data_IF_775525890747
#
_entry.id   IF_775525890747
#
_cell.length_a   1.000
_cell.length_b   1.000
_cell.length_c   1.000
_cell.angle_alpha   90.00
_cell.angle_beta   90.00
_cell.angle_gamma   90.00
#
_symmetry.space_group_name_H-M   'P 1'
#
loop_
_entity.id
_entity.type
_entity.pdbx_description
1 polymer ?
#
# COMPACT_ATOMS: atom_id res chain seq x y z
N UNK A 1 -3.01 29.92 -33.44
CA UNK A 1 -2.10 30.92 -32.63
C UNK A 1 -1.64 30.20 -31.63
N UNK A 2 -0.13 29.69 -31.52
CA UNK A 2 0.71 28.35 -30.64
C UNK A 2 1.21 29.45 -29.83
N UNK A 3 1.72 29.51 -29.05
CA UNK A 3 1.99 29.85 -27.59
C UNK A 3 2.88 28.94 -27.48
N UNK A 4 4.92 29.11 -27.72
CA UNK A 4 5.78 28.33 -27.47
C UNK A 4 5.68 28.49 -25.50
N UNK A 5 6.02 27.87 -24.49
CA UNK A 5 6.36 28.27 -23.51
C UNK A 5 7.50 27.91 -23.84
N UNK A 6 8.60 28.14 -23.07
CA UNK A 6 10.41 27.89 -22.87
C UNK A 6 10.27 27.83 -21.20
N UNK A 7 10.82 26.70 -21.37
CA UNK A 7 10.98 26.70 -19.93
C UNK A 7 12.64 26.47 -19.64
N UNK A 8 13.31 26.99 -18.80
CA UNK A 8 14.43 27.39 -18.88
C UNK A 8 15.33 26.58 -18.15
N UNK A 9 16.02 25.57 -18.57
CA UNK A 9 16.56 24.60 -18.00
C UNK A 9 17.76 25.32 -17.22
N UNK A 10 17.79 25.33 -15.48
CA UNK A 10 18.67 25.65 -14.79
C UNK A 10 19.77 24.39 -14.22
N UNK A 11 20.92 24.53 -14.62
CA UNK A 11 22.11 23.36 -14.64
C UNK A 11 22.77 23.91 -13.29
N UNK A 12 22.38 23.73 -12.46
CA UNK A 12 23.79 23.96 -11.14
C UNK A 12 24.65 23.04 -11.29
N UNK A 13 25.97 23.84 -11.69
CA UNK A 13 27.40 23.28 -11.64
C UNK A 13 27.75 23.68 -10.33
N UNK A 14 27.90 22.19 -9.20
CA UNK A 14 28.33 22.16 -7.44
C UNK A 14 29.82 21.74 -8.09
N UNK A 15 30.57 21.80 -8.04
CA UNK A 15 32.23 21.26 -7.95
C UNK A 15 32.65 21.72 -6.29
N UNK A 16 32.26 20.26 -5.92
CA UNK A 16 32.56 19.69 -4.47
C UNK A 16 33.97 18.75 -5.10
N UNK A 17 35.18 18.95 -4.59
CA UNK A 17 36.32 17.99 -4.55
C UNK A 17 36.22 17.23 -2.91
N UNK A 18 35.87 16.11 -2.74
CA UNK A 18 35.98 15.31 -1.81
C UNK A 18 36.77 13.98 -1.94
N UNK A 19 37.84 13.43 -1.62
CA UNK A 19 38.35 12.39 -1.18
C UNK A 19 38.30 11.32 -1.95
N UNK A 20 38.24 10.51 -2.65
CA UNK A 20 38.03 8.87 -3.25
C UNK A 20 39.00 8.22 -2.21
N UNK A 21 38.42 7.89 -1.55
CA UNK A 21 39.26 6.59 -0.32
C UNK A 21 38.70 5.46 -0.95
N UNK A 22 39.65 4.52 -1.77
CA UNK A 22 39.44 3.50 -2.05
C UNK A 22 39.19 2.24 -0.53
N UNK A 23 38.59 1.70 -0.38
CA UNK A 23 38.39 0.39 0.30
C UNK A 23 37.51 -0.28 -0.11
N UNK A 24 38.13 -1.90 0.11
CA UNK A 24 38.35 -2.40 -0.62
C UNK A 24 37.61 -4.11 -0.89
N UNK A 25 37.98 -4.56 -2.29
CA UNK A 25 37.17 -5.60 -2.40
C UNK A 25 37.03 -6.60 -1.19
N UNK A 26 35.55 -6.94 -0.95
CA UNK A 26 35.14 -7.86 -0.21
C UNK A 26 35.88 -9.59 -0.33
N UNK A 27 36.90 -9.74 0.71
CA UNK A 27 37.94 -10.85 0.46
C UNK A 27 36.57 -11.96 1.05
N UNK A 28 37.18 -13.08 0.43
CA UNK A 28 36.68 -14.24 0.69
C UNK A 28 36.74 -14.41 1.96
N UNK A 29 35.84 -14.99 2.64
CA UNK A 29 35.70 -15.78 4.21
C UNK A 29 35.37 -16.95 3.88
N UNK A 30 36.86 -18.05 4.01
CA UNK A 30 36.90 -19.33 4.18
C UNK A 30 35.88 -19.78 5.06
N UNK A 31 35.01 -20.46 4.84
CA UNK A 31 33.93 -21.22 5.37
C UNK A 31 34.19 -23.24 6.28
N UNK A 32 34.78 -22.91 6.89
CA UNK A 32 35.21 -24.28 7.17
C UNK A 32 34.25 -25.54 7.51
N UNK A 33 34.11 -26.16 6.56
CA UNK A 33 33.47 -27.48 6.24
C UNK A 33 32.77 -28.08 7.81
N UNK A 34 31.65 -27.98 8.33
CA UNK A 34 30.72 -28.56 8.83
C UNK A 34 30.06 -29.38 8.13
N UNK A 35 30.52 -30.81 8.20
CA UNK A 35 29.16 -32.26 7.80
C UNK A 35 27.85 -32.00 8.94
N UNK A 36 26.80 -31.45 8.20
CA UNK A 36 25.41 -31.42 8.95
C UNK A 36 24.94 -33.13 8.22
N UNK A 37 25.08 -33.63 9.23
CA UNK A 37 24.42 -35.16 9.05
C UNK A 37 22.76 -34.46 8.46
N UNK A 38 22.09 -35.24 7.38
CA UNK A 38 20.60 -35.07 6.94
C UNK A 38 20.14 -36.30 7.96
N UNK A 39 19.17 -35.75 9.10
CA UNK A 39 18.05 -35.97 9.64
C UNK A 39 17.01 -36.19 8.98
N UNK A 40 16.55 -37.36 8.80
CA UNK A 40 15.25 -38.28 7.68
C UNK A 40 13.91 -37.34 9.08
N UNK A 41 13.00 -37.31 7.50
CA UNK A 41 11.16 -37.20 8.56
C UNK A 41 11.16 -35.92 9.36
N UNK A 42 10.05 -34.84 8.88
CA UNK A 42 8.83 -35.15 9.34
C UNK A 42 7.88 -34.24 8.21
N UNK A 43 6.97 -35.13 7.66
CA UNK A 43 5.96 -34.91 6.94
C UNK A 43 4.61 -34.83 8.10
N UNK A 44 4.36 -33.60 8.41
CA UNK A 44 3.12 -33.18 9.02
C UNK A 44 2.35 -32.52 7.72
N UNK A 45 0.77 -33.36 7.60
CA UNK A 45 -0.02 -33.61 6.74
C UNK A 45 -1.06 -32.07 7.58
N UNK A 46 -0.76 -31.23 6.55
CA UNK A 46 -1.85 -29.78 6.78
C UNK A 46 -3.02 -30.02 6.98
N UNK A 47 -3.77 -30.07 7.96
CA UNK A 47 -5.19 -30.39 8.12
C UNK A 47 -6.19 -29.17 7.56
N UNK A 48 -6.78 -29.68 6.51
CA UNK A 48 -8.11 -28.80 6.19
C UNK A 48 -8.86 -28.59 7.15
N UNK A 49 -8.89 -27.65 7.60
CA UNK A 49 -10.29 -27.11 8.65
C UNK A 49 -11.51 -26.33 7.82
N UNK A 50 -12.07 -26.60 7.26
CA UNK A 50 -13.41 -26.20 7.02
C UNK A 50 -14.30 -25.98 8.55
N UNK A 51 -14.27 -24.59 8.79
CA UNK A 51 -15.02 -23.80 9.54
C UNK A 51 -15.96 -23.33 8.63
N UNK A 52 -17.32 -24.40 8.18
CA UNK A 52 -18.33 -23.62 8.02
C UNK A 52 -18.85 -23.70 9.31
N UNK A 53 -19.56 -22.73 10.12
CA UNK A 53 -20.64 -22.66 10.68
C UNK A 53 -21.60 -21.41 10.36
N UNK A 54 -23.11 -22.58 10.08
CA UNK A 54 -24.35 -21.34 9.77
C UNK A 54 -24.16 -20.99 11.20
N UNK A 55 -24.88 -19.52 11.39
CA UNK A 55 -25.78 -18.63 12.21
C UNK A 55 -26.79 -18.35 11.41
N UNK A 56 -28.12 -18.94 12.08
CA UNK A 56 -29.22 -18.49 11.65
C UNK A 56 -29.83 -17.98 12.45
N UNK A 57 -30.26 -16.65 12.13
CA UNK A 57 -31.95 -15.75 13.13
C UNK A 57 -31.76 -15.73 14.41
N UNK A 58 -31.05 -14.32 14.31
CA UNK A 58 -31.81 -14.25 15.97
C UNK A 58 -32.78 -12.89 16.11
N UNK A 59 -34.09 -12.59 15.42
CA UNK A 59 -34.84 -10.92 15.73
C UNK A 59 -35.04 -10.79 17.09
N UNK A 60 -34.23 -9.46 17.50
CA UNK A 60 -35.25 -8.76 18.44
C UNK A 60 -35.12 -7.03 18.60
N UNK A 61 -35.69 -6.62 18.12
CA UNK A 61 -35.79 -4.98 18.04
C UNK A 61 -35.80 -4.48 19.75
N UNK A 62 -34.71 -3.70 19.51
CA UNK A 62 -34.72 -2.47 20.87
C UNK A 62 -34.01 -1.06 20.40
N UNK A 63 -34.65 -0.39 19.83
CA UNK A 63 -33.94 1.11 19.94
C UNK A 63 -33.16 1.71 20.82
N UNK A 64 -31.52 1.88 20.74
CA UNK A 64 -31.18 3.35 20.70
C UNK A 64 -30.64 3.82 19.74
N UNK A 65 -30.37 4.85 19.80
CA UNK A 65 -30.39 6.05 18.36
C UNK A 65 -28.34 5.71 18.59
N UNK A 66 -28.13 4.28 17.49
CA UNK A 66 -26.78 4.09 17.48
C UNK A 66 -26.55 4.77 15.98
N UNK A 67 -25.98 5.65 15.49
CA UNK A 67 -25.54 6.33 14.46
C UNK A 67 -24.66 5.26 13.88
N UNK A 68 -25.51 4.14 12.81
CA UNK A 68 -25.29 3.32 12.41
C UNK A 68 -24.64 3.68 11.00
N UNK A 69 -23.31 3.63 10.96
CA UNK A 69 -21.84 4.56 10.22
C UNK A 69 -22.26 3.22 9.26
N UNK A 70 -23.19 3.31 8.14
CA UNK A 70 -23.63 2.95 7.44
C UNK A 70 -22.09 2.50 6.74
N UNK A 71 -21.63 1.32 6.29
CA UNK A 71 -20.23 1.33 5.63
C UNK A 71 -20.71 1.11 4.36
N UNK A 72 -20.43 2.85 4.06
CA UNK A 72 -20.73 3.86 2.65
C UNK A 72 -19.95 2.45 1.66
N UNK A 73 -20.65 1.81 0.89
CA UNK A 73 -19.73 1.46 -0.48
C UNK A 73 -18.82 1.97 -0.78
N UNK A 74 -17.75 2.15 -1.01
CA UNK A 74 -16.74 2.24 -1.76
C UNK A 74 -16.90 1.98 -3.11
N UNK A 75 -16.73 3.43 -4.07
CA UNK A 75 -17.29 3.70 -5.28
C UNK A 75 -16.25 2.60 -6.27
N UNK A 76 -16.93 2.03 -7.09
CA UNK A 76 -15.93 0.66 -8.01
C UNK A 76 -15.24 1.37 -9.03
N UNK A 77 -15.79 3.05 -9.33
CA UNK A 77 -15.16 2.99 -10.28
C UNK A 77 -13.65 3.51 -10.13
N UNK A 78 -13.49 4.88 -9.11
CA UNK A 78 -12.54 5.04 -8.13
C UNK A 78 -11.86 4.16 -7.76
N UNK A 79 -12.21 2.94 -7.17
CA UNK A 79 -11.76 2.03 -6.67
C UNK A 79 -10.67 1.22 -7.60
N UNK A 80 -11.10 1.49 -9.02
CA UNK A 80 -10.10 0.38 -10.24
C UNK A 80 -9.17 1.40 -10.90
N UNK A 81 -8.88 2.72 -10.28
CA UNK A 81 -7.73 3.63 -10.51
C UNK A 81 -6.82 3.44 -9.53
N UNK A 82 -7.27 2.63 -8.83
CA UNK A 82 -6.27 2.78 -7.60
C UNK A 82 -5.35 1.14 -7.37
N UNK A 83 -4.17 1.48 -7.24
CA UNK A 83 -3.48 0.15 -7.17
C UNK A 83 -2.79 0.03 -5.71
N UNK A 84 -2.63 -0.90 -5.05
CA UNK A 84 -1.95 -1.48 -3.87
C UNK A 84 -0.65 -2.21 -4.14
N UNK A 85 0.80 -1.78 -3.94
CA UNK A 85 2.41 -2.74 -4.10
C UNK A 85 3.18 -3.04 -2.94
N UNK A 86 2.85 -4.35 -2.80
CA UNK A 86 3.78 -4.73 -1.45
C UNK A 86 5.11 -4.67 -1.86
N UNK A 87 5.92 -4.29 -1.68
CA UNK A 87 6.94 -4.74 -1.47
C UNK A 87 7.86 -6.39 -1.02
N UNK A 88 8.37 -7.02 -2.44
CA UNK A 88 8.88 -8.23 -2.26
C UNK A 88 10.18 -8.69 -2.47
N UNK A 89 10.90 -7.52 -2.03
CA UNK A 89 12.50 -7.64 -2.14
C UNK A 89 13.13 -8.64 -1.44
N UNK A 90 14.01 -8.89 -1.55
CA UNK A 90 14.54 -9.86 -0.63
C UNK A 90 15.17 -9.36 0.30
N UNK A 91 15.42 -7.85 0.71
CA UNK A 91 15.33 -7.25 1.68
C UNK A 91 14.51 -7.45 3.05
N UNK A 92 13.15 -6.77 2.58
CA UNK A 92 12.12 -7.05 2.94
C UNK A 92 11.52 -8.36 3.83
N UNK A 93 11.70 -9.26 2.59
CA UNK A 93 11.56 -10.67 2.62
C UNK A 93 12.24 -11.21 4.35
N UNK A 94 13.56 -10.72 3.82
CA UNK A 94 14.36 -10.82 5.07
C UNK A 94 14.13 -9.80 6.33
N UNK A 95 13.39 -9.27 6.41
CA UNK A 95 13.08 -8.84 7.45
C UNK A 95 11.53 -9.15 8.22
N UNK A 96 10.95 -9.57 7.32
CA UNK A 96 9.42 -10.23 7.51
C UNK A 96 9.68 -11.67 8.24
N UNK A 97 10.52 -12.50 7.56
CA UNK A 97 11.39 -13.95 8.26
C UNK A 97 11.97 -13.44 9.50
N UNK A 98 12.24 -12.79 9.48
CA UNK A 98 13.11 -12.28 11.19
C UNK A 98 12.26 -11.46 12.28
N UNK A 99 11.21 -11.14 11.89
CA UNK A 99 10.08 -10.51 12.56
C UNK A 99 8.88 -12.27 13.21
N UNK A 100 9.40 -13.34 12.32
CA UNK A 100 8.45 -14.45 12.31
C UNK A 100 7.42 -14.16 11.59
N UNK A 101 7.14 -13.48 10.52
CA UNK A 101 6.08 -13.03 9.56
C UNK A 101 6.05 -14.11 7.94
N UNK A 102 5.21 -14.52 8.00
CA UNK A 102 4.89 -15.16 6.59
C UNK A 102 5.36 -13.63 5.86
N UNK A 103 6.08 -14.30 4.42
CA UNK A 103 6.34 -13.02 3.37
C UNK A 103 5.24 -12.85 2.78
N UNK A 104 3.82 -13.31 2.49
CA UNK A 104 2.63 -12.85 1.58
C UNK A 104 2.05 -12.55 3.00
N UNK A 105 2.41 -12.26 4.38
CA UNK A 105 1.22 -12.06 5.54
C UNK A 105 0.73 -10.23 4.96
N UNK A 106 1.20 -9.41 5.11
CA UNK A 106 0.97 -8.05 4.39
C UNK A 106 0.09 -7.96 3.38
N UNK A 107 0.37 -8.59 2.15
CA UNK A 107 -0.49 -8.72 1.57
C UNK A 107 -1.65 -9.48 1.08
N UNK A 108 -1.88 -10.46 2.11
CA UNK A 108 -3.26 -11.20 2.26
C UNK A 108 -3.76 -10.35 3.41
N UNK A 109 -3.05 -9.73 4.25
CA UNK A 109 -4.20 -8.61 4.99
C UNK A 109 -4.51 -8.11 4.49
N UNK A 110 -4.19 -7.27 3.56
CA UNK A 110 -4.95 -5.82 2.57
C UNK A 110 -5.38 -6.61 1.67
N UNK A 111 -5.14 -7.65 1.06
CA UNK A 111 -6.59 -8.27 0.36
C UNK A 111 -8.33 -8.73 0.89
N UNK A 112 -7.59 -8.83 2.34
CA UNK A 112 -8.65 -9.68 2.93
C UNK A 112 -9.44 -8.15 3.69
N UNK A 113 -9.09 -7.01 3.87
CA UNK A 113 -9.48 -5.31 3.94
C UNK A 113 -10.25 -4.90 2.86
N UNK A 114 -9.60 -5.32 1.64
CA UNK A 114 -10.03 -4.46 0.45
C UNK A 114 -11.76 -5.99 0.13
N UNK A 115 -11.82 -7.13 0.41
CA UNK A 115 -12.42 -8.16 0.09
C UNK A 115 -14.02 -7.08 1.17
N UNK A 116 -13.21 -7.29 2.63
CA UNK A 116 -14.22 -6.20 3.46
C UNK A 116 -15.14 -4.93 3.20
N UNK A 117 -14.34 -4.19 2.61
CA UNK A 117 -14.67 -3.23 2.16
C UNK A 117 -15.51 -3.11 0.48
N UNK A 118 -15.86 -4.40 0.35
CA UNK A 118 -16.23 -4.73 -1.12
C UNK A 118 -16.10 -3.39 -2.51
N UNK A 119 -14.23 -3.44 -2.22
CA UNK A 119 -13.42 -2.78 -3.23
C UNK A 119 -13.03 -3.69 -4.26
N UNK A 120 -13.82 -4.43 -4.72
CA UNK A 120 -13.67 -5.11 -5.58
C UNK A 120 -12.74 -5.14 -7.10
N UNK A 121 -12.75 -3.67 -7.36
CA UNK A 121 -11.81 -2.55 -8.41
C UNK A 121 -10.44 -2.51 -7.93
N UNK A 122 -10.11 -2.41 -6.94
CA UNK A 122 -8.78 -1.83 -6.19
C UNK A 122 -8.01 -3.50 -6.18
N UNK A 123 -6.75 -3.10 -7.07
CA UNK A 123 -6.36 -4.24 -6.84
C UNK A 123 -4.75 -4.28 -5.86
N UNK A 124 -4.46 -5.20 -5.22
CA UNK A 124 -3.31 -5.66 -4.54
C UNK A 124 -2.49 -6.64 -4.98
N UNK A 125 -1.25 -5.93 -5.25
CA UNK A 125 -0.33 -7.18 -5.79
C UNK A 125 1.13 -6.71 -5.11
N UNK A 126 2.01 -7.64 -5.49
CA UNK A 126 3.39 -7.56 -5.35
C UNK A 126 4.14 -7.42 -6.23
N UNK A 127 5.49 -6.10 -5.73
CA UNK A 127 6.14 -5.35 -6.74
C UNK A 127 7.73 -5.50 -6.23
N UNK A 128 8.32 -5.50 -6.74
CA UNK A 128 10.06 -5.05 -6.59
C UNK A 128 10.25 -3.89 -5.60
N UNK A 129 11.48 -3.76 -5.64
CA UNK A 129 11.70 -2.76 -4.63
C UNK A 129 11.75 -1.38 -4.93
N UNK A 130 10.53 -0.70 -3.75
CA UNK A 130 10.39 0.57 -3.73
C UNK A 130 11.16 1.84 -3.57
N UNK A 131 12.24 1.22 -3.22
CA UNK A 131 13.69 2.02 -2.98
C UNK A 131 14.08 2.45 -0.98
N UNK A 132 12.52 2.20 -0.48
CA UNK A 132 12.54 2.53 0.54
C UNK A 132 12.71 1.15 1.67
N UNK A 133 13.08 -0.03 1.16
CA UNK A 133 13.68 -1.14 1.76
C UNK A 133 14.46 -1.27 2.99
N UNK A 134 15.11 0.01 3.00
CA UNK A 134 15.79 0.12 4.33
C UNK A 134 14.67 0.22 5.69
N UNK A 135 13.60 0.22 5.29
CA UNK A 135 12.63 0.42 6.22
C UNK A 135 11.48 -0.41 6.62
N UNK A 136 11.78 -1.52 5.90
CA UNK A 136 10.73 -2.41 5.68
C UNK A 136 10.26 -3.32 6.58
N UNK A 137 8.53 -3.86 6.57
CA UNK A 137 8.11 -3.98 5.05
C UNK A 137 7.27 -2.53 4.63
N UNK A 138 7.64 -2.42 3.41
CA UNK A 138 6.94 -1.45 2.93
C UNK A 138 5.89 -1.43 1.63
N UNK A 139 4.91 -0.66 1.71
CA UNK A 139 3.84 -0.55 0.65
C UNK A 139 3.66 0.71 0.37
N UNK A 140 3.45 0.89 -1.05
CA UNK A 140 3.30 2.01 -1.89
C UNK A 140 1.76 1.65 -2.38
N UNK A 141 1.29 2.86 -2.64
CA UNK A 141 0.10 3.54 -3.43
C UNK A 141 0.47 3.61 -4.86
N UNK A 142 -0.59 2.92 -5.97
CA UNK A 142 -0.54 3.97 -7.27
C UNK A 142 -1.77 4.31 -7.40
N UNK A 143 -1.95 5.63 -8.81
CA UNK A 143 -3.04 6.15 -9.08
C UNK A 143 -2.58 6.15 -10.74
N UNK A 144 -3.89 5.83 -11.77
CA UNK A 144 -3.52 5.75 -12.87
C UNK A 144 -3.41 7.01 -13.36
N UNK A 145 -3.72 8.12 -12.84
CA UNK A 145 -3.56 9.20 -13.35
C UNK A 145 -1.70 10.02 -13.13
N UNK A 146 -1.51 9.04 -12.15
CA UNK A 146 -0.16 9.79 -12.16
C UNK A 146 1.04 8.64 -12.05
N UNK A 147 1.98 9.52 -12.64
CA UNK A 147 3.33 8.28 -12.87
C UNK A 147 3.92 8.14 -11.94
N UNK A 148 3.98 7.24 -11.31
CA UNK A 148 4.60 6.53 -9.97
C UNK A 148 3.71 6.16 -8.60
N UNK A 149 4.40 6.38 -7.29
CA UNK A 149 3.75 6.31 -6.16
C UNK A 149 3.12 7.33 -5.75
N UNK A 150 2.01 7.66 -5.41
CA UNK A 150 1.07 8.95 -4.46
C UNK A 150 1.29 8.83 -2.99
N UNK A 151 1.50 9.94 -2.92
CA UNK A 151 1.25 10.17 -1.36
C UNK A 151 -0.10 10.24 -0.62
N UNK A 152 -0.40 9.38 0.09
CA UNK A 152 -2.07 9.88 0.85
C UNK A 152 -2.44 10.32 2.05
N UNK A 153 -2.59 11.27 2.50
CA UNK A 153 -3.53 11.46 3.67
C UNK A 153 -3.60 10.53 5.01
N UNK A 154 -2.56 11.16 5.94
CA UNK A 154 -2.03 9.90 6.60
C UNK A 154 -1.19 9.11 6.60
N UNK A 155 -0.10 9.71 6.09
CA UNK A 155 1.29 9.11 5.54
C UNK A 155 2.34 10.11 6.54
N UNK A 156 3.14 9.79 7.48
CA UNK A 156 3.87 10.29 8.18
C UNK A 156 4.69 10.89 7.23
N UNK A 157 5.62 12.35 8.01
CA UNK A 157 6.14 13.24 6.92
C UNK A 157 7.46 12.19 5.91
N UNK A 158 8.01 11.30 6.78
CA UNK A 158 9.53 10.68 6.18
C UNK A 158 8.79 9.39 5.20
N UNK A 159 7.50 9.44 5.49
CA UNK A 159 6.57 8.61 4.26
C UNK A 159 6.25 9.25 2.97
N UNK A 160 6.03 10.23 3.40
CA UNK A 160 5.22 11.46 2.15
C UNK A 160 6.71 11.87 1.70
N UNK A 161 7.47 12.06 1.80
CA UNK A 161 9.16 12.30 1.35
C UNK A 161 9.25 11.04 0.47
N UNK A 162 9.07 9.98 0.98
CA UNK A 162 9.35 8.51 -0.27
C UNK A 162 7.84 7.66 -0.65
N UNK A 163 7.23 8.69 -0.71
CA UNK A 163 6.05 8.32 -1.02
C UNK A 163 5.60 6.52 -0.84
N UNK A 164 5.90 6.34 0.48
CA UNK A 164 5.82 4.83 0.79
C UNK A 164 5.77 5.07 2.09
N UNK A 165 4.59 3.83 2.72
CA UNK A 165 4.48 3.15 4.54
C UNK A 165 5.96 2.65 4.64
N UNK A 166 6.03 3.15 5.61
CA UNK A 166 7.11 2.11 6.46
C UNK A 166 6.91 1.39 7.14
N UNK A 167 7.30 0.15 8.11
CA UNK A 167 7.24 -0.70 8.70
C UNK A 167 6.23 -1.27 8.79
N UNK A 168 5.01 -1.40 7.92
CA UNK A 168 3.85 -2.69 8.02
C UNK A 168 3.97 -4.07 8.93
N UNK A 169 3.63 -3.80 9.66
CA UNK A 169 4.41 -5.13 10.55
C UNK A 169 2.45 -5.64 10.83
N UNK A 170 2.53 -4.68 12.02
CA UNK A 170 1.04 -5.14 12.53
C UNK A 170 0.08 -5.01 11.92
N UNK A 171 -1.39 -5.45 12.29
CA UNK A 171 -2.74 -5.20 12.05
C UNK A 171 -3.27 -3.30 11.89
N UNK A 172 -2.31 -3.08 12.90
CA UNK A 172 -2.83 -1.61 12.85
C UNK A 172 -1.97 -0.85 11.91
N UNK A 173 -0.86 -1.37 12.00
CA UNK A 173 -0.03 -0.46 10.49
C UNK A 173 -1.00 -0.81 9.17
N UNK A 174 -1.46 -2.14 8.93
CA UNK A 174 -2.56 -2.46 7.75
C UNK A 174 -3.34 -1.37 7.58
N UNK A 175 -4.21 -1.17 9.07
CA UNK A 175 -5.45 -0.43 8.97
C UNK A 175 -5.40 1.35 8.80
N UNK A 176 -4.05 1.86 8.83
CA UNK A 176 -3.45 2.59 8.65
C UNK A 176 -3.27 2.73 7.51
N UNK A 177 -2.73 1.91 6.91
CA UNK A 177 -2.23 1.84 5.20
C UNK A 177 -4.07 2.02 4.01
N UNK A 178 -5.03 0.88 4.99
CA UNK A 178 -6.20 0.86 4.22
C UNK A 178 -6.75 1.82 4.25
N UNK A 179 -7.32 2.50 5.49
CA UNK A 179 -7.94 3.96 5.74
C UNK A 179 -7.39 5.26 5.08
N UNK A 180 -6.19 5.33 4.85
CA UNK A 180 -5.52 6.64 3.93
C UNK A 180 -6.07 5.89 3.03
N UNK A 181 -5.97 4.91 2.46
CA UNK A 181 -6.43 4.32 0.69
C UNK A 181 -8.04 5.23 0.70
N UNK A 182 -8.61 4.27 1.71
CA UNK A 182 -9.97 4.55 1.71
C UNK A 182 -10.71 6.04 2.26
N UNK A 183 -9.90 6.42 2.71
CA UNK A 183 -9.77 8.36 2.79
C UNK A 183 -9.55 8.99 1.49
N UNK A 184 -8.86 8.65 0.84
CA UNK A 184 -8.42 8.98 -0.55
C UNK A 184 -9.60 8.79 -1.71
N UNK A 185 -9.60 7.54 -1.86
CA UNK A 185 -11.36 6.91 -2.80
C UNK A 185 -12.56 7.87 -2.36
N UNK A 186 -12.63 8.09 -1.18
CA UNK A 186 -13.88 8.79 -0.80
C UNK A 186 -13.81 9.92 -1.16
N UNK A 187 -12.31 10.74 -0.67
CA UNK A 187 -12.65 12.64 -1.42
C UNK A 187 -12.88 13.00 -2.50
N UNK A 188 -12.12 11.63 -3.15
CA UNK A 188 -11.82 11.81 -4.78
C UNK A 188 -13.61 11.59 -5.53
N UNK A 189 -14.29 10.71 -4.58
CA UNK A 189 -15.72 10.47 -4.77
C UNK A 189 -16.66 11.49 -4.73
N UNK A 190 -16.53 12.25 -3.59
CA UNK A 190 -16.89 13.42 -3.33
C UNK A 190 -16.55 14.88 -3.86
N UNK A 191 -15.47 14.36 -4.82
CA UNK A 191 -14.73 15.51 -5.79
C UNK A 191 -15.35 15.68 -7.07
N UNK A 192 -16.06 14.55 -7.09
CA UNK A 192 -16.29 14.16 -8.64
C UNK A 192 -18.28 14.69 -8.80
N UNK A 193 -18.76 14.28 -7.46
CA UNK A 193 -20.10 14.91 -7.54
C UNK A 193 -20.47 16.53 -7.17
N UNK A 194 -19.70 16.95 -6.80
CA UNK A 194 -19.57 18.60 -6.44
C UNK A 194 -19.27 18.94 -8.08
N UNK A 195 -18.80 18.74 -8.96
CA UNK A 195 -18.50 19.44 -10.22
C UNK A 195 -19.91 19.35 -11.20
N UNK A 196 -21.24 18.92 -11.28
CA UNK A 196 -22.52 19.16 -11.94
C UNK A 196 -22.97 19.93 -11.81
N UNK A 197 -23.18 20.52 -10.55
CA UNK A 197 -24.17 21.98 -10.58
C UNK A 197 -24.46 23.13 -10.96
N UNK A 198 -22.92 23.35 -11.97
CA UNK A 198 -22.97 25.03 -11.52
C UNK A 198 -23.19 25.65 -13.33
N UNK A 199 -24.35 24.62 -14.14
CA UNK A 199 -24.95 25.09 -15.79
C UNK A 199 -26.14 25.76 -15.69
N UNK A 200 -26.86 26.06 -14.51
CA UNK A 200 -28.29 26.65 -14.36
C UNK A 200 -28.28 28.01 -13.97
N UNK A 201 -27.65 29.66 -14.64
CA UNK A 201 -28.55 30.82 -14.42
C UNK A 201 -28.32 31.98 -15.40
N UNK A 202 -27.53 31.87 -16.38
CA UNK A 202 -27.60 32.38 -17.60
C UNK A 202 -28.26 33.05 -18.64
N UNK A 203 -29.09 33.01 -18.29
CA UNK A 203 -30.41 33.46 -19.20
C UNK A 203 -31.59 34.67 -18.79
N UNK A 204 -30.81 35.58 -17.43
CA UNK A 204 -32.12 36.71 -16.83
C UNK A 204 -31.66 37.61 -17.35
N UNK A 205 -30.93 38.39 -18.02
CA UNK A 205 -31.20 39.27 -18.60
C UNK A 205 -31.32 39.41 -20.38
N UNK A 206 -32.56 39.40 -20.69
CA UNK A 206 -33.49 39.85 -21.61
C UNK A 206 -34.44 41.13 -21.29
#
# INVERSE_FOLDING_TARGET
MIRKIIFSVWIGWNAGAGAFQVSPACSGSKMHGKKMTFGTSFFVPRQKRLFRQAVENGDTTNGANSEQMTVEELDPEICTQFKILTCASTSCSALRKKLGMDEFATVGALDMRRENANAAGLIVEESTCLGACKFAPCVSVQHEDYDGNVGLEGMTEAELSETVFHRVITEDDIDRVWGCVENAIRTMADEEDDSDEDDEDESRYV
#
